data_IF_167418988354
#
_entry.id   IF_167418988354
#
_cell.length_a   1.000
_cell.length_b   1.000
_cell.length_c   1.000
_cell.angle_alpha   90.00
_cell.angle_beta   90.00
_cell.angle_gamma   90.00
#
_symmetry.space_group_name_H-M   'P 1'
#
loop_
_entity.id
_entity.type
_entity.pdbx_description
1 polymer ?
#
# COMPACT_ATOMS: atom_id res chain seq x y z
N UNK A 1 -7.74 10.33 -3.22
CA UNK A 1 -8.70 10.51 -4.03
C UNK A 1 -8.70 11.28 -5.60
N UNK A 2 -7.82 10.99 -6.15
CA UNK A 2 -7.66 11.50 -7.50
C UNK A 2 -8.78 10.49 -8.08
N UNK A 3 -8.45 9.42 -7.91
CA UNK A 3 -8.99 8.07 -8.92
C UNK A 3 -10.54 8.45 -9.04
N UNK A 4 -10.83 8.60 -7.29
CA UNK A 4 -12.09 9.24 -7.22
C UNK A 4 -12.62 9.77 -7.87
N UNK A 5 -12.00 11.06 -8.20
CA UNK A 5 -12.35 12.50 -8.42
C UNK A 5 -12.75 12.47 -9.96
N UNK A 6 -11.71 11.83 -10.66
CA UNK A 6 -11.57 11.23 -12.62
C UNK A 6 -12.81 10.75 -12.43
N UNK A 7 -13.04 9.94 -11.84
CA UNK A 7 -13.97 8.55 -11.52
C UNK A 7 -15.27 9.62 -11.49
N UNK A 8 -15.47 10.48 -11.38
CA UNK A 8 -16.56 11.29 -10.52
C UNK A 8 -17.18 10.71 -9.57
N UNK A 9 -16.61 10.20 -8.85
CA UNK A 9 -17.28 9.13 -7.67
C UNK A 9 -16.18 9.74 -6.22
N UNK A 10 -17.25 9.99 -5.33
CA UNK A 10 -16.41 10.63 -4.17
C UNK A 10 -16.00 8.77 -3.46
N UNK A 11 -14.87 9.65 -2.55
CA UNK A 11 -14.59 8.52 -1.96
C UNK A 11 -15.73 7.22 -1.09
N UNK A 12 -16.57 7.95 -0.28
CA UNK A 12 -17.38 6.87 0.33
C UNK A 12 -18.15 6.07 -1.06
N UNK A 13 -19.02 6.49 -2.42
CA UNK A 13 -18.85 5.62 -3.29
C UNK A 13 -18.08 4.93 -3.45
N UNK A 14 -17.24 4.53 -3.88
CA UNK A 14 -16.00 4.03 -4.02
C UNK A 14 -15.74 2.43 -3.19
N UNK A 15 -15.67 3.23 -2.19
CA UNK A 15 -15.77 2.62 -0.67
C UNK A 15 -16.47 1.60 -0.59
N UNK A 16 -18.29 2.01 -0.68
CA UNK A 16 -19.43 1.66 -1.01
C UNK A 16 -19.29 0.27 -2.15
N UNK A 17 -18.89 0.61 -3.34
CA UNK A 17 -18.40 -0.51 -4.37
C UNK A 17 -17.92 -1.42 -4.21
N UNK A 18 -16.86 -1.05 -3.66
CA UNK A 18 -15.87 -2.17 -2.82
C UNK A 18 -16.21 -3.13 -2.32
N UNK A 19 -16.85 -2.15 -1.31
CA UNK A 19 -17.74 -3.53 -0.33
C UNK A 19 -18.87 -4.74 -0.84
N UNK A 20 -19.57 -4.17 -1.95
CA UNK A 20 -20.07 -4.65 -3.00
C UNK A 20 -19.70 -6.12 -3.40
N UNK A 21 -18.17 -5.77 -3.59
CA UNK A 21 -18.06 -7.04 -4.24
C UNK A 21 -16.75 -7.60 -3.87
N UNK A 22 -17.27 -7.41 -2.36
CA UNK A 22 -16.76 -8.36 -1.56
C UNK A 22 -15.13 -8.14 -1.26
N UNK A 23 -14.99 -7.08 -1.09
CA UNK A 23 -13.67 -6.62 -0.35
C UNK A 23 -13.81 -5.25 -0.01
N UNK A 24 -12.48 -4.80 1.19
CA UNK A 24 -12.70 -3.54 1.76
C UNK A 24 -12.13 -3.07 0.91
N UNK A 25 -12.14 -1.38 1.42
CA UNK A 25 -11.51 -0.13 0.63
C UNK A 25 -9.97 -0.42 1.28
N UNK A 26 -10.07 -0.97 2.89
CA UNK A 26 -8.22 -0.96 3.69
C UNK A 26 -7.61 -2.17 3.00
N UNK A 27 -8.98 -3.02 2.75
CA UNK A 27 -7.90 -4.20 1.74
C UNK A 27 -7.37 -3.87 0.58
N UNK A 28 -8.13 -3.55 -0.20
CA UNK A 28 -7.27 -2.89 -1.50
C UNK A 28 -6.18 -1.72 -1.48
N UNK A 29 -6.18 -1.25 -0.56
CA UNK A 29 -5.03 -0.45 -0.21
C UNK A 29 -3.89 -1.22 0.56
N UNK A 30 -4.52 -1.87 1.25
CA UNK A 30 -3.11 -2.65 0.98
C UNK A 30 -2.44 -3.03 0.24
N UNK A 31 -3.25 -3.76 -0.64
CA UNK A 31 -2.75 -4.96 -1.25
C UNK A 31 -2.02 -3.79 -2.74
N UNK A 32 -2.58 -2.87 -3.19
CA UNK A 32 -1.54 -1.49 -3.31
C UNK A 32 -0.59 -1.67 -3.06
N UNK A 33 -0.44 -1.07 -1.53
CA UNK A 33 0.85 -0.48 -0.87
C UNK A 33 2.01 -1.84 -1.14
N UNK A 34 1.11 -3.67 -0.77
CA UNK A 34 2.06 -4.42 -0.96
C UNK A 34 2.61 -4.76 -2.27
N UNK A 35 2.25 -4.25 -2.84
CA UNK A 35 2.61 -4.51 -4.71
C UNK A 35 3.43 -3.33 -5.16
N UNK A 36 3.77 -2.04 -4.25
CA UNK A 36 4.44 -0.94 -4.65
C UNK A 36 5.69 -1.33 -3.97
N UNK A 37 5.50 -1.94 -2.42
CA UNK A 37 6.84 -1.84 -2.02
C UNK A 37 7.65 -2.77 -2.14
N UNK A 38 6.57 -4.32 -3.17
CA UNK A 38 7.75 -5.17 -3.53
C UNK A 38 8.47 -4.33 -4.48
N UNK A 39 7.88 -3.94 -4.94
CA UNK A 39 8.54 -3.62 -6.79
C UNK A 39 9.56 -2.47 -6.39
N UNK A 40 9.20 -1.34 -5.03
CA UNK A 40 10.54 -0.38 -4.86
C UNK A 40 11.66 -1.28 -4.33
N UNK A 41 11.67 -2.03 -3.69
CA UNK A 41 12.44 -3.22 -2.69
C UNK A 41 13.36 -4.15 -3.93
N UNK A 42 12.62 -4.16 -4.91
CA UNK A 42 13.35 -5.25 -6.11
C UNK A 42 13.86 -4.41 -7.12
N UNK A 43 13.23 -3.92 -7.52
CA UNK A 43 13.35 -2.66 -8.71
C UNK A 43 13.96 -1.70 -8.82
N UNK A 44 14.15 -0.84 -7.58
CA UNK A 44 14.32 0.65 -7.83
C UNK A 44 15.67 1.14 -6.85
N UNK A 45 16.34 0.23 -6.10
CA UNK A 45 17.26 0.49 -5.25
C UNK A 45 16.95 1.75 -4.07
N UNK A 46 15.99 2.23 -3.97
CA UNK A 46 15.51 2.97 -2.74
C UNK A 46 15.92 2.31 -1.34
N UNK A 47 16.34 3.45 -0.55
CA UNK A 47 16.38 2.31 1.01
C UNK A 47 15.32 1.90 1.63
N UNK A 48 14.92 2.00 2.59
CA UNK A 48 13.85 1.01 3.05
C UNK A 48 12.98 2.51 3.80
N UNK A 49 13.73 3.55 4.15
CA UNK A 49 13.30 4.23 4.95
C UNK A 49 12.90 5.54 3.99
N UNK A 50 13.33 5.68 2.71
CA UNK A 50 12.78 5.94 1.18
C UNK A 50 11.30 5.21 1.11
N UNK A 51 11.46 4.37 1.20
CA UNK A 51 10.39 3.66 0.48
C UNK A 51 8.87 3.64 1.07
N UNK A 52 9.58 3.72 3.00
CA UNK A 52 8.30 3.98 3.86
C UNK A 52 7.93 5.58 3.96
N UNK A 53 8.67 6.42 3.42
CA UNK A 53 8.05 7.54 3.34
C UNK A 53 7.20 7.80 2.48
N UNK A 54 7.69 7.34 1.09
CA UNK A 54 6.60 6.86 -0.18
C UNK A 54 5.21 6.54 -0.16
N UNK A 55 5.29 5.66 0.73
CA UNK A 55 4.37 4.87 1.21
C UNK A 55 2.68 5.61 1.90
N UNK A 56 3.57 6.67 2.87
CA UNK A 56 2.66 7.51 3.64
C UNK A 56 2.61 6.98 4.86
N UNK A 57 4.05 5.92 5.25
CA UNK A 57 4.22 5.52 6.74
C UNK A 57 5.47 7.32 7.66
N UNK A 58 5.25 6.71 8.63
CA UNK A 58 5.79 7.93 9.89
C UNK A 58 7.78 7.33 9.66
N UNK A 59 7.69 6.25 9.21
CA UNK A 59 9.02 5.48 9.56
C UNK A 59 8.65 4.61 9.13
N UNK A 60 10.35 4.10 8.93
CA UNK A 60 10.76 2.53 8.53
C UNK A 60 10.23 1.36 9.03
N UNK A 61 10.37 1.81 10.73
CA UNK A 61 9.43 0.32 11.45
C UNK A 61 8.25 0.36 11.20
N UNK A 62 7.25 1.48 10.76
CA UNK A 62 5.99 1.44 10.98
C UNK A 62 5.44 0.36 9.40
N UNK A 63 6.27 1.04 8.40
CA UNK A 63 6.36 0.22 6.87
C UNK A 63 6.65 -1.27 7.12
N UNK A 64 7.97 -1.49 7.95
CA UNK A 64 8.52 -3.26 8.37
C UNK A 64 7.46 -4.02 9.08
N UNK A 65 7.14 -3.46 10.09
CA UNK A 65 5.76 -4.14 10.49
C UNK A 65 4.67 -4.45 9.64
N UNK A 66 3.55 -3.31 8.77
CA UNK A 66 2.69 -3.70 7.93
C UNK A 66 3.39 -4.42 6.64
N UNK A 67 4.29 -4.40 6.13
CA UNK A 67 4.76 -5.16 5.32
C UNK A 67 4.73 -6.32 5.72
N UNK A 68 5.12 -6.86 7.02
CA UNK A 68 5.60 -8.20 7.59
C UNK A 68 4.14 -9.06 7.99
N UNK A 69 3.55 -7.87 8.29
CA UNK A 69 1.79 -8.42 8.20
C UNK A 69 1.07 -8.95 6.93
N UNK A 70 1.89 -7.91 5.52
CA UNK A 70 1.25 -8.42 4.38
C UNK A 70 2.02 -9.95 4.05
N UNK A 71 3.19 -9.97 4.40
CA UNK A 71 3.66 -11.31 3.43
C UNK A 71 4.60 -11.79 4.00
N UNK A 72 4.75 -11.98 5.87
CA UNK A 72 5.52 -13.04 6.89
C UNK A 72 6.48 -12.56 6.84
N UNK A 73 7.77 -11.46 5.53
CA UNK A 73 8.58 -11.40 5.88
C UNK A 73 9.52 -10.16 6.15
N UNK A 74 10.16 -9.41 6.52
CA UNK A 74 10.88 -7.56 6.30
C UNK A 74 11.19 -7.48 4.86
N UNK A 75 11.39 -6.54 5.10
CA UNK A 75 11.53 -5.50 3.70
C UNK A 75 13.28 -5.89 3.26
N UNK A 76 13.86 -6.49 4.00
CA UNK A 76 14.98 -6.50 3.96
C UNK A 76 15.08 -7.83 3.64
N UNK A 77 14.04 -9.02 3.58
CA UNK A 77 14.15 -10.41 3.17
C UNK A 77 14.00 -10.07 1.46
N UNK A 78 13.14 -9.30 0.97
CA UNK A 78 13.33 -8.92 -0.22
C UNK A 78 14.10 -8.56 -0.81
N UNK A 79 15.12 -7.54 -0.60
CA UNK A 79 16.33 -7.71 -1.16
C UNK A 79 17.16 -8.65 -1.41
#
# INVERSE_FOLDING_TARGET
EEVASEMHMSSRTLKRKLQQLGTSYQKLLDDLRKGLAVEYLTQSGRSVDDIALALGYSDASNFARAFRRWTGKSPSDYR
#
